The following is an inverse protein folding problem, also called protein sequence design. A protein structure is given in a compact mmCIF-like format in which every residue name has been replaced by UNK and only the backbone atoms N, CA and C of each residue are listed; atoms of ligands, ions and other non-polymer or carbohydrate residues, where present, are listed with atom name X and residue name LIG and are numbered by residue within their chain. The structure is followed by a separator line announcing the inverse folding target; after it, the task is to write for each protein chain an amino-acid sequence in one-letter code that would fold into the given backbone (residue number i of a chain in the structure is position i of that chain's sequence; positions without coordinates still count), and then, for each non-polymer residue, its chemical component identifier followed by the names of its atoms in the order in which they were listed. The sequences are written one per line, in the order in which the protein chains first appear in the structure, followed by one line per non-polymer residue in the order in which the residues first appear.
data_IF_613816172627
#
_entry.id   IF_613816172627
#
_cell.length_a   1.000
_cell.length_b   1.000
_cell.length_c   1.000
_cell.angle_alpha   90.00
_cell.angle_beta   90.00
_cell.angle_gamma   90.00
#
_symmetry.space_group_name_H-M   'P 1'
#
loop_
_entity.id
_entity.type
_entity.pdbx_description
1 polymer ?
#
# COMPACT_ATOMS: atom_id res chain seq x y z
N UNK A 1 12.54 3.14 -11.45
CA UNK A 1 12.33 2.66 -9.77
C UNK A 1 11.05 3.60 -10.01
N UNK A 2 10.04 4.24 -10.75
CA UNK A 2 8.75 4.57 -10.42
C UNK A 2 8.39 3.71 -11.13
N UNK A 3 8.77 2.97 -12.21
CA UNK A 3 8.00 1.39 -13.10
C UNK A 3 7.42 0.30 -12.41
N UNK A 4 8.18 0.06 -11.63
CA UNK A 4 8.48 -1.21 -10.90
C UNK A 4 7.58 -0.82 -9.54
N UNK A 5 7.31 0.51 -8.75
CA UNK A 5 6.56 0.67 -7.69
C UNK A 5 5.73 0.80 -8.34
N UNK A 6 5.19 1.19 -9.63
CA UNK A 6 3.60 0.82 -10.10
C UNK A 6 3.46 -0.11 -10.24
N UNK A 7 4.25 -0.59 -11.02
CA UNK A 7 3.72 -2.72 -11.29
C UNK A 7 3.60 -3.53 -10.03
N UNK A 8 4.16 -3.20 -8.98
CA UNK A 8 3.72 -3.76 -7.94
C UNK A 8 2.40 -3.39 -7.76
N UNK A 9 2.09 -1.84 -7.01
CA UNK A 9 0.90 -1.57 -6.77
C UNK A 9 -0.48 -2.30 -7.42
N UNK A 10 -0.16 -2.02 -9.21
CA UNK A 10 -1.01 -2.82 -9.91
C UNK A 10 -1.33 -4.18 -9.60
N UNK A 11 -0.39 -4.60 -9.47
CA UNK A 11 -0.38 -6.37 -9.25
C UNK A 11 -1.25 -6.64 -8.12
N UNK A 12 -0.59 -6.10 -7.44
CA UNK A 12 -1.55 -5.74 -5.32
C UNK A 12 -3.07 -5.47 -5.91
N UNK A 13 -3.47 -4.16 -6.25
CA UNK A 13 -4.30 -3.63 -6.65
C UNK A 13 -5.75 -4.70 -7.18
N UNK A 14 -5.10 -5.47 -8.59
CA UNK A 14 -5.59 -6.48 -9.27
C UNK A 14 -5.96 -7.99 -8.35
N UNK A 15 -4.91 -8.34 -7.71
CA UNK A 15 -5.08 -9.24 -6.90
C UNK A 15 -6.37 -9.47 -5.73
N UNK A 16 -5.70 -7.88 -4.85
CA UNK A 16 -7.07 -7.96 -3.82
C UNK A 16 -8.60 -7.91 -4.52
N UNK A 17 -8.64 -7.32 -5.62
CA UNK A 17 -10.00 -6.87 -6.08
C UNK A 17 -10.51 -8.57 -6.37
N UNK A 18 -9.53 -9.68 -7.05
CA UNK A 18 -9.75 -10.94 -7.61
C UNK A 18 -10.27 -11.57 -6.34
N UNK A 19 -9.02 -11.57 -5.04
CA UNK A 19 -9.56 -12.48 -4.45
C UNK A 19 -10.29 -11.50 -2.81
N UNK A 20 -10.94 -10.61 -3.49
CA UNK A 20 -12.32 -10.15 -2.69
C UNK A 20 -12.89 -11.17 -2.15
N UNK A 21 -13.03 -12.07 -1.15
CA UNK A 21 -13.71 -13.07 -0.70
C UNK A 21 -15.34 -12.08 -0.17
N UNK A 22 -16.32 -11.83 -0.28
CA UNK A 22 -17.40 -11.23 0.40
C UNK A 22 -17.93 -11.92 1.56
N UNK A 23 -17.59 -12.95 1.87
CA UNK A 23 -17.55 -13.72 3.25
C UNK A 23 -16.67 -13.60 4.52
N UNK A 24 -15.40 -13.06 4.20
CA UNK A 24 -14.52 -13.23 5.26
C UNK A 24 -13.73 -12.04 6.40
N UNK A 25 -15.01 -11.00 5.76
CA UNK A 25 -14.41 -10.04 7.20
C UNK A 25 -15.16 -9.33 7.18
N UNK A 26 -15.36 -9.90 8.41
CA UNK A 26 -16.74 -8.56 9.24
C UNK A 26 -16.21 -7.46 9.01
N UNK A 27 -17.50 -6.35 8.63
CA UNK A 27 -17.01 -5.22 8.31
C UNK A 27 -16.95 -4.33 9.84
N UNK A 28 -15.56 -5.05 10.40
CA UNK A 28 -14.61 -3.67 10.70
C UNK A 28 -14.56 -2.47 9.46
N UNK A 29 -14.73 -1.36 10.21
CA UNK A 29 -14.95 -0.21 9.23
C UNK A 29 -14.18 -0.30 8.00
N UNK A 30 -14.78 0.25 6.50
CA UNK A 30 -13.49 0.46 5.78
C UNK A 30 -12.47 0.54 5.90
N UNK A 31 -11.45 0.26 6.05
CA UNK A 31 -10.28 0.75 6.29
C UNK A 31 -9.67 2.57 5.36
N UNK A 32 -9.65 2.80 5.68
CA UNK A 32 -9.18 4.60 4.52
C UNK A 32 -8.51 4.57 3.86
N UNK A 33 -7.60 3.09 4.19
CA UNK A 33 -6.69 3.01 3.33
C UNK A 33 -6.39 1.76 2.40
N UNK A 34 -6.22 1.69 1.48
CA UNK A 34 -6.14 0.38 0.43
C UNK A 34 -5.01 -0.49 1.10
N UNK A 35 -5.25 -2.02 1.23
CA UNK A 35 -4.49 -3.37 1.16
C UNK A 35 -3.58 -3.21 0.36
N UNK A 36 -3.65 -2.61 -0.96
CA UNK A 36 -2.40 -2.40 -1.92
C UNK A 36 -1.72 -1.68 -1.90
N UNK A 37 -2.03 -0.27 -1.03
CA UNK A 37 -0.99 0.70 -0.72
C UNK A 37 -0.51 0.39 0.59
N UNK A 38 -0.64 -0.29 1.18
CA UNK A 38 -0.45 -0.39 2.50
C UNK A 38 0.99 -1.83 2.41
N UNK A 39 1.16 -3.00 0.99
CA UNK A 39 1.71 -3.53 1.46
C UNK A 39 2.90 -3.12 -0.32
N UNK A 40 2.09 -2.50 -0.57
CA UNK A 40 3.47 -1.90 -1.53
C UNK A 40 4.51 -1.16 -0.83
N UNK A 41 4.34 -0.07 -0.24
CA UNK A 41 4.91 0.76 1.12
C UNK A 41 5.95 -0.43 1.81
N UNK A 42 5.17 -1.36 2.43
CA UNK A 42 6.37 -2.41 2.76
C UNK A 42 7.19 -3.21 2.18
N UNK A 43 6.65 -3.75 0.55
CA UNK A 43 7.08 -4.06 -0.35
C UNK A 43 8.59 -3.18 -0.58
N UNK A 44 8.47 -1.89 -1.06
CA UNK A 44 8.84 -1.05 -1.74
C UNK A 44 10.13 -0.69 -0.32
N UNK A 45 9.84 -0.81 0.48
CA UNK A 45 10.64 -0.14 1.93
C UNK A 45 11.53 -1.13 2.14
N UNK A 46 11.25 -2.05 1.94
CA UNK A 46 12.26 -3.74 2.48
C UNK A 46 13.22 -3.94 1.06
N UNK A 47 12.54 -3.74 -0.27
CA UNK A 47 13.11 -3.93 -1.51
C UNK A 47 14.20 -2.94 -1.45
N UNK A 48 13.79 -1.45 -1.25
CA UNK A 48 14.79 -0.48 -1.73
C UNK A 48 15.57 0.98 -1.11
N UNK A 49 14.79 0.29 -0.10
CA UNK A 49 14.80 1.57 1.56
C UNK A 49 15.47 0.63 2.38
N UNK A 50 15.90 -0.26 2.30
CA UNK A 50 16.49 -1.57 3.75
C UNK A 50 15.64 -1.66 4.88
N UNK A 51 14.29 -1.17 4.60
CA UNK A 51 13.05 -1.56 5.32
C UNK A 51 13.03 -0.37 6.14
N UNK A 52 13.46 1.02 5.75
CA UNK A 52 13.05 1.78 6.22
C UNK A 52 11.62 2.03 5.36
N UNK A 53 10.67 2.70 6.29
CA UNK A 53 9.17 2.54 5.91
C UNK A 53 8.74 4.06 5.39
N UNK A 54 9.71 4.96 6.53
CA UNK A 54 9.15 6.62 6.25
C UNK A 54 10.13 7.20 4.87
N UNK A 55 11.34 6.04 4.51
CA UNK A 55 11.80 6.78 3.84
C UNK A 55 11.30 6.65 2.29
N UNK A 56 10.48 4.90 2.42
CA UNK A 56 9.41 4.40 1.51
C UNK A 56 8.31 5.60 1.25
N UNK A 57 7.92 6.26 2.34
CA UNK A 57 6.76 7.16 2.17
C UNK A 57 6.69 8.42 1.52
N UNK A 58 8.29 9.03 1.85
CA UNK A 58 8.58 10.02 1.23
C UNK A 58 8.74 9.78 0.04
N UNK A 59 9.21 9.11 -0.41
CA UNK A 59 9.37 8.59 -1.55
C UNK A 59 8.00 8.36 -2.83
N UNK A 60 6.74 7.84 -2.04
CA UNK A 60 5.79 7.60 -2.43
C UNK A 60 4.83 9.27 -2.75
N UNK A 61 5.18 10.02 -1.45
CA UNK A 61 4.49 11.00 -1.36
C UNK A 61 5.09 12.07 -2.25
N UNK A 62 6.27 12.36 -2.51
CA UNK A 62 7.09 13.17 -3.78
C UNK A 62 6.74 12.61 -5.26
N UNK A 63 6.48 11.21 -5.35
CA UNK A 63 6.84 10.44 -6.88
C UNK A 63 5.04 10.09 -7.38
N UNK A 64 3.85 10.15 -6.25
CA UNK A 64 2.64 9.39 -6.67
C UNK A 64 1.67 9.99 -5.75
N UNK A 65 2.06 11.42 -5.37
CA UNK A 65 1.16 12.29 -4.35
C UNK A 65 0.16 11.13 -3.68
N UNK A 66 0.74 10.26 -3.13
CA UNK A 66 -0.30 9.09 -2.16
C UNK A 66 -0.43 9.41 -0.95
N UNK A 67 -1.43 9.56 -0.37
CA UNK A 67 -2.25 9.25 1.15
C UNK A 67 -0.55 8.87 1.81
N UNK A 68 0.07 9.77 2.76
CA UNK A 68 1.01 8.82 4.07
C UNK A 68 0.25 8.12 4.73
N UNK A 69 0.73 7.06 5.24
CA UNK A 69 0.43 6.06 5.80
C UNK A 69 0.42 6.75 7.60
N UNK A 70 -0.43 7.12 7.76
CA UNK A 70 -0.72 7.75 9.36
C UNK A 70 -1.26 6.82 10.61
N UNK A 71 -1.35 6.59 11.62
CA UNK A 71 -1.86 5.06 12.12
C UNK A 71 -3.48 5.57 11.96
N UNK A 72 -3.91 7.41 12.40
CA UNK A 72 -5.20 7.68 11.65
C UNK A 72 -5.65 7.07 10.68
N UNK A 73 -4.73 6.81 9.67
CA UNK A 73 -5.31 6.15 8.63
C UNK A 73 -6.00 4.46 8.56
N UNK A 74 -5.88 3.87 9.46
CA UNK A 74 -5.42 2.87 9.57
C UNK A 74 -7.05 1.98 10.52
N UNK A 75 -7.84 3.49 11.23
CA UNK A 75 -9.05 3.06 11.51
C UNK A 75 -10.22 4.12 10.95
#
# INVERSE_FOLDING_TARGET
MPEKVIAIYCFLDDFFVETRHPGSIKPQAKPKVSDAIILTTAIISARFFGGNQASAMLYRADKQGDIMLEKSTFN
#
